data_IF_193857034439
#
_entry.id   IF_193857034439
#
_cell.length_a   1.000
_cell.length_b   1.000
_cell.length_c   1.000
_cell.angle_alpha   90.00
_cell.angle_beta   90.00
_cell.angle_gamma   90.00
#
_symmetry.space_group_name_H-M   'P 1'
#
loop_
_entity.id
_entity.type
_entity.pdbx_description
1 polymer ?
#
# COMPACT_ATOMS: atom_id res chain seq x y z
N UNK A 1 -8.61 -3.31 -14.17
CA UNK A 1 -9.64 -3.30 -12.86
C UNK A 1 -8.49 -3.77 -11.32
N UNK A 2 -8.23 -3.59 -10.53
CA UNK A 2 -7.88 -3.83 -9.38
C UNK A 2 -8.28 -5.12 -9.08
N UNK A 3 -7.12 -6.37 -8.92
CA UNK A 3 -7.99 -7.72 -8.67
C UNK A 3 -8.19 -7.75 -6.85
N UNK A 4 -8.95 -7.84 -6.21
CA UNK A 4 -9.17 -8.30 -4.26
C UNK A 4 -8.68 -9.77 -4.56
N UNK A 5 -8.06 -10.49 -5.36
CA UNK A 5 -7.60 -11.94 -5.38
C UNK A 5 -6.11 -11.64 -5.10
N UNK A 6 -6.00 -12.50 -3.44
CA UNK A 6 -4.58 -12.21 -2.93
C UNK A 6 -3.62 -12.83 -3.92
N UNK A 7 -3.78 -13.60 -4.58
CA UNK A 7 -2.60 -14.06 -5.21
C UNK A 7 -2.06 -12.70 -6.46
N UNK A 8 -3.43 -12.66 -7.06
CA UNK A 8 -2.82 -11.67 -7.62
C UNK A 8 -2.45 -10.08 -7.25
N UNK A 9 -2.93 -9.93 -6.22
CA UNK A 9 -2.06 -8.82 -5.58
C UNK A 9 -1.02 -9.37 -5.30
N UNK A 10 -0.66 -10.41 -4.65
CA UNK A 10 0.69 -10.96 -4.66
C UNK A 10 1.63 -10.51 -6.45
N UNK A 11 0.86 -11.44 -7.24
CA UNK A 11 2.03 -11.37 -8.35
C UNK A 11 1.99 -10.16 -8.97
N UNK A 12 1.27 -8.44 -8.77
CA UNK A 12 1.42 -7.26 -9.08
C UNK A 12 2.56 -6.88 -8.30
N UNK A 13 2.62 -7.04 -7.06
CA UNK A 13 3.46 -6.65 -5.95
C UNK A 13 4.92 -7.21 -5.83
N UNK A 14 5.28 -8.53 -6.25
CA UNK A 14 7.01 -8.82 -6.89
C UNK A 14 7.16 -8.65 -8.14
N UNK A 15 6.48 -7.73 -8.26
CA UNK A 15 7.22 -7.26 -9.82
C UNK A 15 8.03 -5.99 -9.35
N UNK A 16 7.13 -5.04 -8.71
CA UNK A 16 8.05 -4.09 -8.74
C UNK A 16 9.76 -4.31 -8.04
N UNK A 17 10.31 -3.36 -8.76
CA UNK A 17 11.83 -3.99 -7.93
C UNK A 17 11.77 -2.86 -6.82
N UNK A 18 11.83 -3.48 -5.12
CA UNK A 18 11.50 -2.58 -4.43
C UNK A 18 13.31 -3.20 -3.34
N UNK A 19 14.26 -3.84 -4.76
CA UNK A 19 15.22 -4.54 -3.61
C UNK A 19 16.24 -3.04 -2.88
N UNK A 20 16.52 -3.49 -1.65
CA UNK A 20 17.22 -2.39 -1.14
C UNK A 20 18.93 -3.15 -0.69
N UNK A 21 20.07 -2.03 -0.91
CA UNK A 21 20.08 -1.16 -1.96
C UNK A 21 19.61 -1.09 -3.84
N UNK A 22 19.06 -0.05 -4.53
CA UNK A 22 19.48 1.44 -3.55
C UNK A 22 17.93 1.80 -3.72
N UNK A 23 16.81 1.32 -3.25
CA UNK A 23 15.55 1.65 -2.83
C UNK A 23 14.52 2.85 -3.39
N UNK A 24 13.84 1.98 -4.15
CA UNK A 24 12.31 2.56 -5.03
C UNK A 24 11.40 1.65 -5.42
N UNK A 25 10.98 1.52 -3.45
CA UNK A 25 9.50 1.22 -3.33
C UNK A 25 8.34 2.24 -3.11
N UNK A 26 8.65 3.54 -3.96
CA UNK A 26 7.52 4.31 -4.26
C UNK A 26 6.23 3.80 -5.20
N UNK A 27 6.66 3.04 -6.63
CA UNK A 27 5.72 2.95 -7.60
C UNK A 27 4.32 1.88 -6.92
N UNK A 28 5.66 0.66 -5.70
CA UNK A 28 4.53 -0.14 -5.00
C UNK A 28 3.88 0.39 -4.02
N UNK A 29 4.44 1.40 -3.12
CA UNK A 29 3.59 2.01 -1.94
C UNK A 29 2.17 2.67 -2.83
N UNK A 30 2.36 3.18 -4.13
CA UNK A 30 1.38 4.45 -4.90
C UNK A 30 0.01 2.70 -5.07
N UNK A 31 0.52 1.69 -5.72
CA UNK A 31 -0.15 0.93 -6.00
C UNK A 31 -1.28 0.09 -4.87
N UNK A 32 0.01 0.14 -3.28
CA UNK A 32 -1.51 -0.05 -2.41
C UNK A 32 -2.06 0.84 -1.89
N UNK A 33 -1.67 2.30 -2.01
CA UNK A 33 -2.35 2.80 -1.92
C UNK A 33 -3.79 3.13 -2.84
N UNK A 34 -3.99 2.75 -3.99
CA UNK A 34 -4.61 2.17 -4.75
C UNK A 34 -5.97 1.36 -4.73
N UNK A 35 -5.26 0.45 -4.28
CA UNK A 35 -5.95 -0.78 -3.56
C UNK A 35 -6.37 -0.17 -2.36
N UNK A 36 -6.40 0.40 -1.58
CA UNK A 36 -7.13 0.51 -0.16
C UNK A 36 -8.23 1.62 -0.66
N UNK A 37 -7.78 2.62 -1.00
CA UNK A 37 -8.50 3.80 -1.36
C UNK A 37 -9.89 2.85 -2.17
N UNK A 38 -9.57 2.15 -3.33
CA UNK A 38 -10.62 1.49 -4.27
C UNK A 38 -11.57 0.98 -3.21
N UNK A 39 -11.12 0.15 -2.28
CA UNK A 39 -11.79 -0.76 -0.93
C UNK A 39 -12.48 0.44 0.13
N UNK A 40 -12.15 1.91 -0.32
CA UNK A 40 -12.94 2.66 0.86
C UNK A 40 -12.06 2.99 2.07
N UNK A 41 -11.19 2.42 2.19
CA UNK A 41 -9.90 2.82 3.18
C UNK A 41 -9.22 3.94 3.11
N UNK A 42 -9.51 4.66 3.92
CA UNK A 42 -8.53 5.96 4.25
C UNK A 42 -6.79 6.02 4.24
N UNK A 43 -6.32 6.55 3.39
CA UNK A 43 -4.89 6.46 3.23
C UNK A 43 -3.93 7.57 3.44
N UNK A 44 -3.22 7.91 4.12
CA UNK A 44 -1.99 8.86 3.99
C UNK A 44 -0.31 8.59 3.49
N UNK A 45 0.98 9.09 2.93
CA UNK A 45 1.95 8.85 2.42
C UNK A 45 2.55 9.93 3.40
N UNK A 46 3.89 9.74 3.59
CA UNK A 46 4.68 10.30 4.38
C UNK A 46 6.00 10.02 3.73
N UNK A 47 7.12 10.72 3.51
CA UNK A 47 8.13 10.92 3.05
C UNK A 47 9.37 10.99 4.36
N UNK A 48 10.07 10.37 4.16
CA UNK A 48 11.34 10.42 4.61
C UNK A 48 12.81 11.00 3.13
N UNK A 49 12.84 10.44 2.38
CA UNK A 49 12.99 10.03 1.03
C UNK A 49 12.21 10.19 0.16
N UNK A 50 12.08 10.62 -1.15
CA UNK A 50 10.42 10.52 -1.92
C UNK A 50 10.73 9.13 -2.93
N UNK A 51 11.96 8.61 -2.64
CA UNK A 51 11.73 7.20 -3.56
C UNK A 51 11.19 5.85 -2.95
N UNK A 52 11.05 6.37 -0.69
CA UNK A 52 11.27 4.98 0.27
C UNK A 52 9.88 6.27 0.79
N UNK A 53 8.74 5.87 0.53
CA UNK A 53 7.47 6.38 1.27
C UNK A 53 7.26 5.54 2.51
N UNK A 54 6.51 5.69 3.34
CA UNK A 54 5.39 5.31 4.11
C UNK A 54 4.37 5.26 4.08
N UNK A 55 2.92 4.26 4.01
CA UNK A 55 1.89 4.17 3.81
C UNK A 55 1.42 4.21 4.92
N UNK A 56 0.24 5.00 5.80
CA UNK A 56 -0.56 4.46 6.33
C UNK A 56 -2.17 4.43 6.07
N UNK A 57 -2.49 3.47 6.53
CA UNK A 57 -3.80 3.11 6.29
C UNK A 57 -5.06 2.93 7.43
N UNK A 58 -5.61 3.69 7.85
CA UNK A 58 -6.90 3.26 8.68
C UNK A 58 -8.39 2.96 8.24
N UNK A 59 -8.09 1.71 9.21
CA UNK A 59 -9.96 1.21 9.78
C UNK A 59 -10.24 1.76 10.83
N UNK A 60 -11.69 2.47 10.56
CA UNK A 60 -12.07 2.93 12.16
C UNK A 60 -12.57 1.97 13.43
N UNK A 61 -11.81 1.40 14.13
CA UNK A 61 -12.71 0.67 14.74
C UNK A 61 -14.27 0.60 15.48
N UNK A 62 -15.32 0.20 15.38
CA UNK A 62 -16.95 0.45 15.90
C UNK A 62 -16.53 0.98 17.70
N UNK A 63 -15.49 1.14 18.26
CA UNK A 63 -15.81 1.75 19.62
C UNK A 63 -16.66 0.45 20.84
N UNK A 64 -16.64 -0.97 20.38
CA UNK A 64 -17.52 -1.99 20.53
C UNK A 64 -16.57 -2.58 21.84
N UNK A 65 -16.39 -2.09 22.74
CA UNK A 65 -15.98 -2.93 23.88
C UNK A 65 -16.16 -4.74 23.72
N UNK A 66 -15.63 -6.13 24.50
CA UNK A 66 -16.24 -6.83 24.27
C UNK A 66 -16.84 -6.68 25.63
#
# INVERSE_FOLDING_TARGET
MVSSNPVNILVDLIRFNTTNPPGNERECVYHVKDILEKSGIETQIFYLDERRPNLLAKIEGKGESP
#
